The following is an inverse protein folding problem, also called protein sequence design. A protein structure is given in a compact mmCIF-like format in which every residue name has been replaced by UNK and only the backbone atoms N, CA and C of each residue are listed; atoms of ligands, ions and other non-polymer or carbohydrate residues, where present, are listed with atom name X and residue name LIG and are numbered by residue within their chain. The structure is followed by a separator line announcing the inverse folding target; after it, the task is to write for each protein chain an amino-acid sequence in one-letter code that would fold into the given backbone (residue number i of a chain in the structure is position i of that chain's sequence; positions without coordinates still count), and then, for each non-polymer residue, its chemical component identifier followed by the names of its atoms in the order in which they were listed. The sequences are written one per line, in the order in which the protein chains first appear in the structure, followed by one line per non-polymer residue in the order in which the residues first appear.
data_IF_747721266342
#
_entry.id   IF_747721266342
#
_cell.length_a   1.000
_cell.length_b   1.000
_cell.length_c   1.000
_cell.angle_alpha   90.00
_cell.angle_beta   90.00
_cell.angle_gamma   90.00
#
_symmetry.space_group_name_H-M   'P 1'
#
loop_
_entity.id
_entity.type
_entity.pdbx_description
1 polymer ?
#
# COMPACT_ATOMS: atom_id res chain seq x y z
N UNK A 1 29.58 39.67 -20.51
CA UNK A 1 28.96 38.34 -19.67
C UNK A 1 27.63 37.97 -19.70
N UNK A 2 27.40 36.68 -20.61
CA UNK A 2 26.15 35.40 -20.83
C UNK A 2 25.96 35.22 -19.32
N UNK A 3 24.47 35.85 -19.44
CA UNK A 3 23.64 35.36 -17.62
C UNK A 3 23.39 33.82 -18.34
N UNK A 4 24.02 33.18 -17.16
CA UNK A 4 23.79 31.60 -17.15
C UNK A 4 22.05 31.54 -16.65
N UNK A 5 21.90 30.95 -17.75
CA UNK A 5 20.21 30.42 -17.26
C UNK A 5 20.05 29.25 -15.99
N UNK A 6 19.16 30.03 -15.52
CA UNK A 6 18.72 29.30 -13.99
C UNK A 6 18.24 27.86 -14.14
N UNK A 7 18.57 26.81 -13.87
CA UNK A 7 17.57 26.03 -13.79
C UNK A 7 15.71 25.34 -13.89
N UNK A 8 15.14 25.26 -14.34
CA UNK A 8 14.09 25.56 -14.03
C UNK A 8 13.37 25.23 -12.78
N UNK A 9 12.43 25.66 -11.97
CA UNK A 9 12.48 25.46 -10.34
C UNK A 9 11.43 24.19 -10.41
N UNK A 10 11.97 22.78 -9.51
CA UNK A 10 11.07 21.77 -9.87
C UNK A 10 9.90 21.75 -9.48
N UNK A 11 9.02 20.85 -10.20
CA UNK A 11 7.38 21.31 -10.16
C UNK A 11 6.84 21.25 -8.69
N UNK A 12 5.71 21.82 -7.81
CA UNK A 12 5.40 21.83 -7.25
C UNK A 12 4.78 20.55 -6.70
N UNK A 13 5.41 19.78 -5.15
CA UNK A 13 4.58 18.02 -5.11
C UNK A 13 3.10 18.83 -5.53
N UNK A 14 2.38 17.66 -5.84
CA UNK A 14 0.74 17.70 -5.32
C UNK A 14 0.55 18.02 -3.69
N UNK A 15 -0.80 18.09 -3.67
CA UNK A 15 -1.12 18.55 -2.41
C UNK A 15 -1.60 17.26 -1.63
N UNK A 16 -0.90 16.72 -0.13
CA UNK A 16 -1.17 15.55 0.45
C UNK A 16 -2.23 15.25 0.42
N UNK A 17 -2.77 14.04 0.44
CA UNK A 17 -4.11 13.43 0.24
C UNK A 17 -4.37 13.64 1.55
N UNK A 18 -6.05 14.09 1.55
CA UNK A 18 -7.06 14.19 2.99
C UNK A 18 -7.12 12.57 4.10
N UNK A 19 -6.76 11.80 3.21
CA UNK A 19 -7.50 10.51 3.68
C UNK A 19 -5.75 9.50 2.73
N UNK A 20 -5.87 8.29 3.92
CA UNK A 20 -5.39 7.30 3.52
C UNK A 20 -6.57 6.59 2.38
N UNK A 21 -5.82 5.56 1.32
CA UNK A 21 -6.71 4.12 0.80
C UNK A 21 -6.74 2.97 2.05
N UNK A 22 -7.85 2.39 1.85
CA UNK A 22 -8.20 1.54 2.40
C UNK A 22 -8.66 0.68 2.07
N UNK A 23 -7.81 -0.82 2.08
CA UNK A 23 -8.68 -1.81 1.10
C UNK A 23 -8.37 -3.48 2.35
N UNK A 24 -9.01 -4.28 2.28
CA UNK A 24 -8.92 -5.31 3.00
C UNK A 24 -8.80 -6.88 2.25
N UNK A 25 -7.78 -7.49 2.60
CA UNK A 25 -7.11 -8.77 1.73
C UNK A 25 -7.09 -10.12 3.13
N UNK A 26 -7.65 -10.99 2.48
CA UNK A 26 -7.91 -12.39 2.95
C UNK A 26 -6.42 -13.14 2.57
N UNK A 27 -5.94 -14.01 3.30
CA UNK A 27 -4.19 -14.41 3.17
C UNK A 27 -4.48 -15.89 4.56
N UNK A 28 -3.79 -17.05 3.85
CA UNK A 28 -3.33 -17.70 5.21
C UNK A 28 -3.17 -16.82 6.53
N UNK A 29 -3.98 -17.75 8.04
CA UNK A 29 -3.44 -16.80 9.25
C UNK A 29 -1.91 -17.13 9.22
N UNK A 30 -1.29 -18.20 8.70
CA UNK A 30 0.10 -18.69 9.13
C UNK A 30 0.55 -17.76 8.06
N UNK A 31 0.27 -17.38 7.06
CA UNK A 31 1.14 -16.22 6.48
C UNK A 31 1.21 -14.40 6.64
N UNK A 32 0.72 -14.30 8.10
CA UNK A 32 0.44 -13.16 8.45
C UNK A 32 1.79 -12.43 8.88
N UNK A 33 2.80 -13.00 9.18
CA UNK A 33 3.93 -12.76 9.73
C UNK A 33 5.43 -12.77 8.18
N UNK A 34 4.50 -13.38 7.58
CA UNK A 34 5.27 -13.13 6.06
C UNK A 34 4.94 -12.06 5.75
N UNK A 35 3.49 -11.69 5.43
CA UNK A 35 3.29 -10.85 4.79
C UNK A 35 4.11 -9.38 5.64
N UNK A 36 4.27 -9.82 6.79
CA UNK A 36 4.68 -8.55 7.65
C UNK A 36 6.16 -7.82 7.29
N UNK A 37 7.01 -9.58 7.12
CA UNK A 37 8.40 -9.33 6.71
C UNK A 37 8.63 -9.46 5.20
N UNK A 38 7.62 -9.41 4.27
CA UNK A 38 7.51 -8.91 3.13
C UNK A 38 7.56 -7.32 3.16
N UNK A 39 6.44 -7.09 3.82
CA UNK A 39 6.40 -5.69 3.67
C UNK A 39 7.36 -4.83 4.24
N UNK A 40 8.19 -4.99 5.40
CA UNK A 40 9.34 -4.46 5.91
C UNK A 40 10.50 -4.62 4.88
N UNK A 41 10.44 -4.94 4.31
CA UNK A 41 11.60 -5.25 2.82
C UNK A 41 11.26 -4.24 2.14
N UNK A 42 10.08 -3.90 2.00
CA UNK A 42 9.29 -2.63 0.73
C UNK A 42 8.95 -1.31 1.58
N UNK A 43 10.12 -1.04 2.32
CA UNK A 43 10.02 0.28 3.24
C UNK A 43 8.90 0.66 3.71
N UNK A 44 7.89 -0.38 4.37
CA UNK A 44 6.36 -0.10 4.86
C UNK A 44 5.46 0.64 4.04
N UNK A 45 5.90 0.48 2.70
CA UNK A 45 4.88 0.91 1.63
C UNK A 45 3.41 1.05 2.33
N UNK A 46 2.68 0.55 3.48
CA UNK A 46 1.58 0.24 3.62
C UNK A 46 1.88 -0.25 4.89
N UNK A 47 0.72 0.62 6.06
CA UNK A 47 0.35 0.05 7.41
C UNK A 47 -1.07 -1.06 7.45
N UNK A 48 -0.45 -2.32 7.74
CA UNK A 48 -1.84 -2.71 8.16
C UNK A 48 -2.24 -3.21 9.89
N UNK A 49 -3.19 -3.88 10.05
CA UNK A 49 -4.04 -4.13 11.07
C UNK A 49 -4.25 -5.76 10.94
N UNK A 50 -4.25 -6.62 11.64
CA UNK A 50 -5.04 -7.99 11.85
C UNK A 50 -6.84 -7.83 12.27
N UNK A 51 -7.61 -7.92 11.20
CA UNK A 51 -8.77 -7.77 11.69
C UNK A 51 -9.96 -8.81 12.04
N UNK A 52 -8.69 -10.08 11.73
CA UNK A 52 -9.48 -11.47 12.08
C UNK A 52 -8.49 -12.03 11.97
N UNK A 53 -7.61 -13.04 12.95
CA UNK A 53 -6.71 -13.48 13.27
C UNK A 53 -6.83 -14.93 12.54
N UNK A 54 -8.05 -15.49 12.48
CA UNK A 54 -8.41 -16.65 12.68
C UNK A 54 -8.60 -17.02 10.82
N UNK A 55 -9.10 -15.75 10.40
CA UNK A 55 -9.59 -15.97 9.08
C UNK A 55 -8.51 -15.22 7.91
N UNK A 56 -7.28 -14.95 8.75
CA UNK A 56 -6.76 -14.03 8.59
C UNK A 56 -6.81 -12.77 7.61
N UNK A 57 -7.42 -12.31 7.74
CA UNK A 57 -7.88 -10.79 7.28
C UNK A 57 -7.10 -9.74 8.17
N UNK A 58 -6.48 -8.68 7.01
CA UNK A 58 -6.15 -7.61 6.92
C UNK A 58 -6.46 -6.48 6.70
N UNK A 59 -6.57 -5.75 7.17
CA UNK A 59 -6.87 -4.34 6.24
C UNK A 59 -5.81 -3.65 6.27
N UNK A 60 -5.50 -2.90 4.69
CA UNK A 60 -4.21 -1.93 4.86
C UNK A 60 -4.59 -0.95 4.63
N UNK A 61 -3.93 -0.25 4.63
CA UNK A 61 -4.04 1.41 4.26
C UNK A 61 -2.59 2.14 3.70
N UNK A 62 -2.84 2.89 2.55
CA UNK A 62 -1.62 3.22 1.97
C UNK A 62 -2.00 4.69 1.56
N UNK A 63 -0.82 5.35 1.18
CA UNK A 63 -0.95 6.55 0.52
C UNK A 63 -1.66 6.39 -0.89
N UNK A 64 -3.00 7.46 -1.04
CA UNK A 64 -3.21 7.48 -2.67
C UNK A 64 -1.97 7.94 -3.73
N UNK A 65 -1.36 9.10 -3.11
CA UNK A 65 -0.22 9.20 -3.92
C UNK A 65 0.77 8.16 -4.50
N UNK A 66 0.81 6.95 -3.33
CA UNK A 66 1.64 5.53 -3.70
C UNK A 66 0.81 4.27 -4.05
N UNK A 67 -0.26 4.52 -4.23
CA UNK A 67 -1.25 3.30 -5.64
C UNK A 67 -0.41 2.73 -6.23
N UNK A 68 0.40 3.19 -7.43
CA UNK A 68 1.17 2.65 -8.03
C UNK A 68 1.99 1.92 -7.76
N UNK A 69 2.85 1.80 -6.18
CA UNK A 69 4.08 1.45 -6.02
C UNK A 69 2.85 0.49 -5.27
N UNK A 70 2.40 0.61 -4.24
CA UNK A 70 1.32 -0.16 -3.28
C UNK A 70 0.80 -1.77 -4.80
N UNK A 71 0.25 -1.29 -5.60
CA UNK A 71 -0.10 -2.44 -6.04
C UNK A 71 1.00 -3.22 -7.23
N UNK A 72 2.04 -2.06 -7.72
CA UNK A 72 3.60 -3.23 -7.96
C UNK A 72 3.67 -3.99 -6.97
N UNK A 73 3.75 -3.84 -5.98
CA UNK A 73 3.80 -4.59 -4.13
C UNK A 73 3.03 -5.71 -3.98
N UNK A 74 1.77 -5.70 -4.19
CA UNK A 74 0.90 -6.62 -4.35
C UNK A 74 0.54 -7.16 -5.01
N UNK A 75 1.14 -7.34 -6.46
CA UNK A 75 1.68 -8.30 -7.70
C UNK A 75 2.51 -9.07 -7.29
N UNK A 76 3.77 -8.28 -6.41
CA UNK A 76 4.72 -9.17 -7.09
C UNK A 76 5.24 -10.26 -5.54
N UNK A 77 3.98 -10.21 -4.90
CA UNK A 77 4.14 -11.29 -4.05
C UNK A 77 3.22 -12.22 -3.72
N UNK A 78 2.21 -11.79 -4.77
CA UNK A 78 1.51 -12.89 -5.15
C UNK A 78 1.20 -14.34 -5.34
N UNK A 79 3.21 -14.44 -5.28
CA UNK A 79 3.68 -15.72 -5.81
C UNK A 79 4.12 -16.65 -4.53
N UNK A 80 4.28 -15.90 -3.67
CA UNK A 80 4.38 -16.34 -2.44
C UNK A 80 3.40 -16.58 -1.26
N UNK A 81 2.68 -15.55 -1.49
CA UNK A 81 1.26 -15.52 -0.65
C UNK A 81 0.03 -15.71 -1.40
N UNK A 82 -0.63 -16.26 -1.17
CA UNK A 82 -2.30 -16.11 -1.80
C UNK A 82 -3.18 -15.65 -0.83
N UNK A 83 -3.47 -14.20 -1.99
CA UNK A 83 -4.14 -13.21 -1.61
C UNK A 83 -5.28 -13.22 -1.92
N UNK A 84 -6.35 -13.00 -1.55
CA UNK A 84 -7.37 -12.74 -1.66
C UNK A 84 -7.98 -11.23 -1.01
N UNK A 85 -8.80 -10.36 -2.35
CA UNK A 85 -9.29 -9.20 -2.26
C UNK A 85 -10.88 -9.33 -1.64
N UNK A 86 -10.94 -9.12 -0.55
CA UNK A 86 -12.48 -8.73 -0.02
C UNK A 86 -13.09 -7.15 0.24
N UNK A 87 -14.31 -6.99 -0.17
CA UNK A 87 -15.17 -5.96 0.18
C UNK A 87 -14.90 -5.12 1.43
N UNK A 88 -14.52 -3.95 1.06
CA UNK A 88 -14.73 -2.99 2.35
C UNK A 88 -15.33 -2.72 2.48
N UNK A 89 -16.18 -3.64 3.67
CA UNK A 89 -17.45 -3.29 4.89
C UNK A 89 -18.09 -1.70 4.80
N UNK A 90 -17.14 -0.57 4.72
CA UNK A 90 -17.58 0.63 4.76
C UNK A 90 -18.77 1.10 3.41
N UNK A 91 -18.42 0.22 1.92
CA UNK A 91 -18.62 0.15 0.68
C UNK A 91 -19.63 -0.11 0.53
N UNK A 92 -20.69 -0.94 0.86
CA UNK A 92 -21.93 -1.23 0.68
C UNK A 92 -22.73 -0.96 0.78
N UNK A 93 -23.66 -0.34 -0.86
CA UNK A 93 -24.49 0.67 -1.28
C UNK A 93 -25.50 -0.22 -1.48
#
# INVERSE_FOLDING_TARGET
MARKKRKPRPRPLPAPPEFSSRIYVQIAPADIAMFRFLLEAMDNLSMFTVADRFKGILMLRYSPHQEREFNEFMDSIKDEIDIKFIPNPSTTT
#
